data_IF_762523979790
#
_entry.id   IF_762523979790
#
_cell.length_a   1.000
_cell.length_b   1.000
_cell.length_c   1.000
_cell.angle_alpha   90.00
_cell.angle_beta   90.00
_cell.angle_gamma   90.00
#
_symmetry.space_group_name_H-M   'P 1'
#
loop_
_entity.id
_entity.type
_entity.pdbx_description
1 polymer ?
#
# COMPACT_ATOMS: atom_id res chain seq x y z
N UNK A 1 4.23 -4.93 -10.76
CA UNK A 1 5.33 -4.94 -9.26
C UNK A 1 6.28 -3.81 -9.89
N UNK A 2 7.18 -4.95 -10.70
CA UNK A 2 8.43 -4.42 -11.81
C UNK A 2 7.99 -2.78 -12.65
N UNK A 3 8.36 -2.07 -12.55
CA UNK A 3 7.78 -1.18 -14.08
C UNK A 3 8.98 -0.15 -13.38
N UNK A 4 9.00 0.76 -14.94
CA UNK A 4 10.35 1.96 -15.17
C UNK A 4 9.80 3.01 -13.69
N UNK A 5 10.48 3.27 -12.95
CA UNK A 5 10.18 4.42 -11.89
C UNK A 5 9.50 3.69 -10.80
N UNK A 6 9.52 2.60 -10.08
CA UNK A 6 9.06 1.40 -8.95
C UNK A 6 9.84 2.38 -8.30
N UNK A 7 9.35 2.56 -6.97
CA UNK A 7 10.00 2.42 -5.72
C UNK A 7 10.72 0.72 -5.35
N UNK A 8 12.20 0.39 -5.43
CA UNK A 8 12.31 -1.00 -4.98
C UNK A 8 11.90 -1.51 -3.43
N UNK A 9 11.65 -0.68 -2.59
CA UNK A 9 11.22 -1.45 -1.25
C UNK A 9 9.64 -1.80 -1.27
N UNK A 10 9.02 -0.55 -1.78
CA UNK A 10 7.50 -0.96 -1.87
C UNK A 10 7.22 -2.07 -2.99
N UNK A 11 7.73 -2.17 -4.31
CA UNK A 11 7.51 -3.06 -5.25
C UNK A 11 8.22 -4.75 -4.51
N UNK A 12 9.33 -4.75 -3.73
CA UNK A 12 9.71 -5.77 -3.19
C UNK A 12 8.63 -6.27 -1.77
N UNK A 13 8.22 -5.62 -1.04
CA UNK A 13 7.11 -6.23 0.19
C UNK A 13 5.96 -6.24 -0.91
N UNK A 14 4.90 -5.45 -1.70
CA UNK A 14 4.27 -6.02 -2.60
C UNK A 14 4.07 -7.63 -3.02
N UNK A 15 5.16 -7.78 -3.93
CA UNK A 15 5.34 -9.31 -4.34
C UNK A 15 5.75 -10.00 -3.15
N UNK A 16 6.36 -9.76 -1.84
CA UNK A 16 6.11 -10.72 -0.48
C UNK A 16 4.52 -10.55 -0.35
N UNK A 17 4.05 -9.69 -0.23
CA UNK A 17 2.71 -9.60 -0.06
C UNK A 17 1.46 -10.23 -0.79
N UNK A 18 2.15 -10.21 -2.20
CA UNK A 18 0.98 -10.91 -3.50
C UNK A 18 1.75 -12.24 -3.17
N UNK A 19 2.73 -13.04 -2.91
CA UNK A 19 3.04 -14.65 -1.83
C UNK A 19 2.89 -14.92 -1.29
N UNK A 20 1.70 -14.15 -0.29
CA UNK A 20 1.36 -14.29 1.00
C UNK A 20 2.73 -14.26 1.98
N UNK A 21 4.00 -14.28 1.92
CA UNK A 21 5.28 -14.39 2.47
C UNK A 21 5.62 -13.50 3.22
N UNK A 22 5.06 -12.15 3.65
CA UNK A 22 4.68 -11.47 4.21
C UNK A 22 4.51 -12.28 5.70
N UNK A 23 5.28 -12.25 7.27
CA UNK A 23 4.92 -12.84 8.35
C UNK A 23 3.99 -11.93 8.64
N UNK A 24 2.58 -13.03 8.72
CA UNK A 24 1.47 -12.86 9.20
C UNK A 24 1.69 -13.33 10.90
N UNK A 25 0.79 -12.65 11.60
CA UNK A 25 0.88 -13.45 13.21
C UNK A 25 0.81 -14.79 13.27
N UNK A 26 0.76 -15.67 11.81
CA UNK A 26 0.43 -17.16 11.55
C UNK A 26 1.96 -17.52 11.76
N UNK A 27 3.27 -17.05 11.61
CA UNK A 27 4.11 -17.45 12.07
C UNK A 27 4.75 -17.35 13.71
N UNK A 28 3.74 -16.00 14.27
CA UNK A 28 4.31 -15.69 15.81
C UNK A 28 3.36 -16.92 16.58
N UNK A 29 2.55 -17.24 15.54
CA UNK A 29 1.27 -18.44 16.53
C UNK A 29 2.00 -19.79 16.66
N UNK A 30 2.98 -19.83 15.14
CA UNK A 30 3.79 -21.34 15.05
C UNK A 30 5.09 -21.34 16.36
N UNK A 31 5.60 -20.26 16.21
CA UNK A 31 6.46 -19.73 17.06
C UNK A 31 5.74 -19.85 18.57
N UNK A 32 4.69 -19.99 18.91
CA UNK A 32 4.29 -19.48 20.18
C UNK A 32 4.74 -18.48 20.82
N UNK A 33 5.05 -17.64 20.40
CA UNK A 33 5.32 -15.68 20.62
C UNK A 33 3.98 -15.59 20.87
N UNK A 34 2.94 -16.01 20.24
CA UNK A 34 1.40 -15.27 20.65
C UNK A 34 0.85 -15.76 20.51
N UNK A 35 -0.65 -16.27 21.59
CA UNK A 35 -1.65 -16.98 21.29
C UNK A 35 -2.84 -16.67 21.29
N UNK A 36 -2.90 -15.70 20.70
CA UNK A 36 -4.37 -15.30 20.12
C UNK A 36 -4.15 -14.46 18.71
N UNK A 37 -4.69 -14.83 17.31
CA UNK A 37 -4.28 -13.70 16.27
C UNK A 37 -5.33 -12.47 16.80
N UNK A 38 -4.85 -11.40 16.79
CA UNK A 38 -5.35 -10.12 17.09
C UNK A 38 -5.12 -9.05 16.08
N UNK A 39 -5.88 -8.58 15.20
CA UNK A 39 -5.49 -7.61 14.58
C UNK A 39 -5.22 -6.42 15.02
N UNK A 40 -3.51 -6.36 14.65
CA UNK A 40 -2.71 -5.20 15.41
C UNK A 40 -3.41 -3.68 15.11
N UNK A 41 -4.14 -3.36 14.44
CA UNK A 41 -4.83 -1.84 14.65
C UNK A 41 -6.20 -1.79 15.30
N UNK A 42 -6.66 -3.12 15.77
CA UNK A 42 -8.23 -3.10 16.57
C UNK A 42 -8.00 -4.00 17.26
N UNK A 43 -7.28 -4.90 17.90
CA UNK A 43 -7.60 -6.15 18.84
C UNK A 43 -8.72 -6.70 18.50
N UNK A 44 -9.12 -7.08 17.48
CA UNK A 44 -10.32 -7.56 16.90
C UNK A 44 -9.58 -8.91 16.96
N UNK A 45 -10.35 -10.47 16.71
CA UNK A 45 -10.29 -12.01 16.78
C UNK A 45 -10.17 -11.86 15.30
N UNK A 46 -8.34 -12.16 14.90
CA UNK A 46 -7.73 -12.77 13.84
C UNK A 46 -7.32 -11.49 12.75
N UNK A 47 -6.34 -11.77 12.55
CA UNK A 47 -5.23 -10.96 11.54
C UNK A 47 -5.14 -12.01 10.49
N UNK A 48 -6.07 -11.73 9.42
CA UNK A 48 -5.00 -12.34 8.20
C UNK A 48 -4.98 -11.89 7.30
N UNK A 49 -4.25 -12.17 6.29
CA UNK A 49 -3.94 -11.40 5.07
C UNK A 49 -4.62 -10.53 4.57
N UNK A 50 -6.25 -10.84 3.89
CA UNK A 50 -7.05 -10.33 3.21
C UNK A 50 -7.70 -8.88 4.57
N UNK A 51 -8.01 -9.69 6.02
CA UNK A 51 -8.10 -8.77 6.96
C UNK A 51 -6.88 -7.41 6.96
N UNK A 52 -5.88 -7.72 7.47
CA UNK A 52 -4.47 -6.96 7.68
C UNK A 52 -4.42 -5.88 5.88
N UNK A 53 -4.65 -6.16 5.15
CA UNK A 53 -4.16 -5.34 3.84
C UNK A 53 -5.78 -4.49 3.36
N UNK A 54 -6.69 -5.26 3.32
CA UNK A 54 -8.41 -4.84 2.52
C UNK A 54 -9.60 -5.06 3.45
N UNK A 55 -9.97 -6.20 4.17
CA UNK A 55 -10.97 -6.25 5.38
C UNK A 55 -10.78 -5.24 6.62
N UNK A 56 -9.52 -5.31 7.10
CA UNK A 56 -9.61 -3.91 8.25
C UNK A 56 -10.02 -2.68 7.85
N UNK A 57 -10.72 -2.18 9.20
CA UNK A 57 -11.62 -0.71 9.01
C UNK A 57 -10.30 0.18 8.90
N UNK A 58 -9.15 0.32 8.84
CA UNK A 58 -7.63 0.79 9.13
C UNK A 58 -7.55 0.91 7.88
N UNK A 59 -6.86 -0.32 6.93
CA UNK A 59 -6.80 -0.03 6.15
C UNK A 59 -7.55 0.47 5.15
N UNK A 60 -9.22 -0.10 5.48
CA UNK A 60 -10.31 0.35 4.57
C UNK A 60 -10.58 1.76 4.01
N UNK A 61 -9.71 2.49 5.18
CA UNK A 61 -9.99 3.99 5.77
C UNK A 61 -8.32 4.55 4.25
N UNK A 62 -7.56 4.20 4.68
CA UNK A 62 -6.07 4.45 3.22
C UNK A 62 -6.91 4.13 2.27
N UNK A 63 -7.04 2.91 1.93
CA UNK A 63 -7.57 2.72 0.29
C UNK A 63 -9.02 3.36 -0.13
N UNK A 64 -9.92 4.28 0.78
CA UNK A 64 -10.57 4.63 0.47
C UNK A 64 -10.09 6.39 -0.29
N UNK A 65 -9.26 6.60 0.97
CA UNK A 65 -8.46 7.99 0.84
C UNK A 65 -7.59 8.18 -0.74
N UNK A 66 -7.24 6.99 -0.98
CA UNK A 66 -6.10 7.11 -2.12
C UNK A 66 -7.12 6.72 -3.42
N UNK A 67 -8.55 6.15 -3.63
CA UNK A 67 -8.98 5.71 -4.52
C UNK A 67 -9.56 6.79 -5.04
N UNK A 68 -10.51 7.55 -4.06
CA UNK A 68 -10.51 9.35 -3.63
C UNK A 68 -9.78 10.09 -4.93
N UNK A 69 -8.48 10.17 -4.51
CA UNK A 69 -7.69 10.52 -4.85
C UNK A 69 -7.08 10.80 -6.05
N UNK A 70 -7.03 9.50 -7.03
CA UNK A 70 -7.09 8.58 -7.87
C UNK A 70 -7.93 8.58 -9.24
N UNK A 71 -9.07 8.91 -8.40
CA UNK A 71 -10.12 8.87 -9.04
C UNK A 71 -10.87 7.68 -9.65
N UNK A 72 -10.32 6.45 -8.87
CA UNK A 72 -10.93 5.11 -9.06
C UNK A 72 -11.60 4.39 -7.90
N UNK A 73 -12.67 3.91 -9.01
CA UNK A 73 -13.83 3.42 -7.97
C UNK A 73 -13.19 1.87 -7.10
N UNK A 74 -13.73 2.11 -5.48
CA UNK A 74 -13.04 1.45 -4.73
C UNK A 74 -13.79 -0.38 -4.93
N UNK A 75 -13.66 -1.39 -5.62
CA UNK A 75 -14.14 -2.32 -5.33
C UNK A 75 -13.51 -3.54 -4.46
N UNK A 76 -14.22 -2.88 -3.23
CA UNK A 76 -13.74 -3.73 -1.86
C UNK A 76 -14.16 -5.53 -2.20
N UNK A 77 -12.71 -6.07 -2.25
CA UNK A 77 -12.94 -8.05 -2.59
C UNK A 77 -12.23 -8.27 -1.53
N UNK A 78 -11.43 -9.47 -1.81
CA UNK A 78 -10.70 -10.69 -1.22
C UNK A 78 -8.87 -10.00 -1.89
N UNK A 79 -8.06 -10.49 -1.20
CA UNK A 79 -6.95 -10.12 -1.21
C UNK A 79 -6.70 -10.19 -3.04
N UNK A 80 -6.99 -11.42 -3.33
CA UNK A 80 -6.65 -11.98 -4.95
C UNK A 80 -7.61 -11.39 -5.68
N UNK A 81 -8.54 -10.77 -5.25
CA UNK A 81 -9.76 -10.30 -6.24
C UNK A 81 -9.24 -8.74 -6.51
N UNK A 82 -8.68 -8.69 -5.31
CA UNK A 82 -7.99 -6.57 -5.09
C UNK A 82 -6.51 -6.35 -6.18
N UNK A 83 -5.98 -7.67 -6.23
CA UNK A 83 -4.69 -7.52 -6.63
C UNK A 83 -4.95 -7.99 -8.34
N UNK A 84 -5.50 -9.08 -8.44
CA UNK A 84 -5.85 -9.26 -9.80
C UNK A 84 -6.80 -7.73 -10.41
N UNK A 85 -7.20 -6.72 -9.78
CA UNK A 85 -8.11 -5.77 -10.68
C UNK A 85 -7.07 -4.56 -10.33
N UNK A 86 -6.32 -4.73 -9.57
CA UNK A 86 -4.79 -3.39 -9.87
C UNK A 86 -3.97 -3.98 -10.63
N UNK A 87 -4.12 -5.02 -10.98
CA UNK A 87 -2.84 -5.54 -12.56
C UNK A 87 -3.43 -5.40 -13.65
N UNK A 88 -4.91 -5.38 -13.67
CA UNK A 88 -5.76 -4.51 -14.63
C UNK A 88 -6.02 -3.39 -15.29
N UNK A 89 -6.50 -3.12 -14.12
CA UNK A 89 -6.86 -1.09 -14.15
C UNK A 89 -5.61 -0.13 -14.09
N UNK A 90 -4.45 -0.71 -13.33
CA UNK A 90 -2.98 0.05 -13.48
C UNK A 90 -2.28 -0.17 -14.51
N UNK A 91 -2.37 -0.78 -15.51
CA UNK A 91 -1.74 -0.98 -17.19
C UNK A 91 -1.98 0.58 -17.89
N UNK A 92 -0.79 0.45 -18.97
CA UNK A 92 -0.34 1.49 -19.84
C UNK A 92 0.92 2.07 -18.91
N UNK A 93 1.26 3.20 -20.45
CA UNK A 93 2.68 4.09 -20.28
C UNK A 93 1.68 5.56 -19.65
N UNK A 94 0.76 6.04 -18.63
CA UNK A 94 0.04 7.48 -18.94
C UNK A 94 0.49 7.69 -17.36
N UNK A 95 0.66 9.08 -17.22
CA UNK A 95 0.92 9.53 -15.83
C UNK A 95 -0.07 9.45 -14.30
N UNK A 96 -0.93 8.74 -15.36
CA UNK A 96 -2.31 8.44 -14.40
C UNK A 96 -1.81 6.62 -13.98
N UNK A 97 -1.78 5.67 -14.86
CA UNK A 97 -1.29 4.41 -14.75
C UNK A 97 -0.05 4.29 -14.22
N UNK A 98 0.82 5.34 -14.22
CA UNK A 98 2.11 5.14 -12.74
C UNK A 98 1.94 5.49 -11.45
N UNK A 99 0.80 6.75 -11.62
CA UNK A 99 0.55 7.23 -10.03
C UNK A 99 -0.13 6.29 -9.91
N UNK A 100 -1.27 5.36 -10.14
CA UNK A 100 -1.91 4.62 -9.91
C UNK A 100 -1.16 2.93 -9.16
N UNK A 101 0.05 3.19 -9.54
CA UNK A 101 0.84 1.40 -9.91
C UNK A 101 1.72 2.24 -8.48
N UNK A 102 2.35 3.21 -8.26
CA UNK A 102 2.79 4.05 -7.20
C UNK A 102 2.07 3.89 -5.83
N UNK A 103 1.31 4.24 -5.48
CA UNK A 103 0.07 4.74 -4.89
C UNK A 103 -0.12 2.93 -4.18
N UNK A 104 -0.78 2.26 -4.85
CA UNK A 104 -0.89 0.78 -4.90
C UNK A 104 0.11 -0.19 -3.96
N UNK A 105 1.47 0.48 -4.62
CA UNK A 105 2.76 -0.49 -3.96
C UNK A 105 2.72 0.10 -2.67
N UNK A 106 3.00 1.79 -2.82
CA UNK A 106 3.26 2.04 -1.59
C UNK A 106 2.08 2.04 -0.32
N UNK A 107 1.22 1.68 -0.48
CA UNK A 107 -0.04 1.90 0.63
C UNK A 107 0.11 0.49 0.95
N UNK A 108 0.17 -0.94 0.37
CA UNK A 108 0.70 -1.89 1.20
C UNK A 108 2.29 -1.83 1.73
N UNK A 109 3.30 -1.28 1.04
CA UNK A 109 4.34 -1.10 2.39
C UNK A 109 3.78 -0.54 3.62
N UNK A 110 3.19 0.44 3.11
CA UNK A 110 3.06 1.35 4.34
C UNK A 110 1.81 0.90 5.40
N UNK A 111 0.82 -0.10 5.20
CA UNK A 111 0.08 -0.77 5.85
C UNK A 111 0.91 -1.91 6.49
N UNK A 112 1.85 -2.42 5.76
CA UNK A 112 2.66 -3.30 6.73
C UNK A 112 3.91 -2.88 6.95
N UNK A 113 4.03 -1.67 7.54
CA UNK A 113 5.44 -1.21 8.01
C UNK A 113 4.57 -0.63 9.31
N UNK A 114 3.21 0.31 8.92
CA UNK A 114 2.54 0.44 10.17
C UNK A 114 2.84 -0.82 11.26
N UNK A 115 2.31 -1.95 10.67
CA UNK A 115 1.52 -3.21 11.35
C UNK A 115 2.60 -3.47 12.27
N UNK A 116 4.04 -3.31 11.76
CA UNK A 116 5.27 -3.21 12.22
C UNK A 116 5.67 -2.75 13.23
N UNK A 117 5.57 -1.77 13.33
CA UNK A 117 6.09 -0.51 13.73
C UNK A 117 4.97 -0.76 15.34
N UNK A 118 3.84 -1.16 15.37
CA UNK A 118 2.71 -1.61 16.46
C UNK A 118 3.33 -2.71 16.96
N UNK A 119 3.47 -3.70 16.13
CA UNK A 119 4.11 -5.02 17.33
C UNK A 119 5.44 -4.89 17.70
N UNK A 120 6.20 -3.98 17.43
CA UNK A 120 7.69 -4.45 17.66
C UNK A 120 8.32 -3.22 18.68
N UNK A 121 7.94 -2.12 17.66
CA UNK A 121 7.99 -0.33 18.42
C UNK A 121 6.84 0.27 19.49
N UNK A 122 5.63 -0.14 19.45
CA UNK A 122 4.56 0.09 20.44
C UNK A 122 4.12 1.78 19.71
N UNK A 123 4.56 2.14 18.67
CA UNK A 123 4.05 3.30 17.88
C UNK A 123 2.77 2.76 17.12
N UNK A 124 1.93 4.52 17.20
CA UNK A 124 0.76 4.19 16.86
C UNK A 124 0.41 5.27 15.67
N UNK A 125 0.42 5.34 14.19
CA UNK A 125 0.06 6.14 13.75
C UNK A 125 -1.63 6.25 12.92
N UNK A 126 -2.29 7.38 13.35
CA UNK A 126 -3.57 7.41 12.38
C UNK A 126 -3.05 7.45 11.05
N UNK A 127 -4.35 6.14 10.34
CA UNK A 127 -4.61 6.18 8.64
C UNK A 127 -4.63 7.24 8.11
N UNK A 128 -4.93 8.46 8.62
CA UNK A 128 -4.76 9.83 8.11
C UNK A 128 -3.15 10.42 7.74
N UNK A 129 -2.25 10.03 8.96
CA UNK A 129 -0.66 10.19 8.81
C UNK A 129 -0.17 9.47 7.55
N UNK A 130 -0.95 8.29 7.79
CA UNK A 130 -0.39 7.36 6.79
C UNK A 130 -0.67 7.05 5.27
N UNK A 131 -1.78 8.44 4.98
CA UNK A 131 -2.07 8.94 3.41
C UNK A 131 -1.00 9.51 3.31
N UNK A 132 -0.73 10.74 4.00
CA UNK A 132 -0.09 11.51 3.76
C UNK A 132 1.45 11.26 3.37
N UNK A 133 2.01 10.41 4.24
CA UNK A 133 3.58 9.67 4.12
C UNK A 133 3.31 8.60 2.84
N UNK A 134 2.42 8.21 2.41
CA UNK A 134 2.02 7.63 0.70
C UNK A 134 2.13 8.66 -0.30
N UNK A 135 1.75 9.82 -0.06
CA UNK A 135 1.38 11.14 -1.01
C UNK A 135 2.85 11.52 -0.77
N UNK A 136 3.28 11.98 0.31
CA UNK A 136 4.95 12.51 0.01
C UNK A 136 6.19 11.18 -0.48
N UNK A 137 5.74 10.27 -0.76
CA UNK A 137 6.58 9.38 -1.26
C UNK A 137 6.20 9.13 -2.74
N UNK A 138 5.02 9.56 -3.27
CA UNK A 138 4.60 9.30 -4.73
C UNK A 138 5.27 10.58 -4.91
N UNK A 139 4.88 12.12 -4.41
CA UNK A 139 5.50 13.19 -4.97
C UNK A 139 7.13 13.33 -5.19
N UNK A 140 7.67 13.09 -4.15
CA UNK A 140 9.30 12.77 -3.95
C UNK A 140 9.69 12.16 -5.56
N UNK A 141 8.80 10.91 -5.68
CA UNK A 141 9.63 9.97 -6.52
C UNK A 141 9.02 10.58 -7.79
N UNK A 142 8.10 11.15 -7.95
CA UNK A 142 7.85 11.95 -9.51
C UNK A 142 8.61 12.77 -9.76
N UNK A 143 9.23 13.97 -8.65
CA UNK A 143 10.12 14.89 -8.74
C UNK A 143 11.41 14.59 -8.96
N UNK A 144 12.10 13.53 -8.57
CA UNK A 144 13.14 12.51 -8.82
C UNK A 144 13.19 12.37 -10.05
N UNK A 145 11.95 12.52 -10.86
CA UNK A 145 12.52 11.70 -12.59
C UNK A 145 12.33 13.12 -13.58
N UNK A 146 13.08 13.10 -14.36
CA UNK A 146 13.47 14.12 -15.45
C UNK A 146 12.39 14.27 -16.06
N UNK A 147 11.06 13.82 -16.40
CA UNK A 147 10.07 13.76 -16.91
C UNK A 147 9.62 15.19 -16.48
N UNK A 148 9.49 15.26 -15.46
CA UNK A 148 8.42 16.84 -14.63
C UNK A 148 8.87 18.22 -14.57
N UNK A 149 10.76 18.10 -15.49
CA UNK A 149 11.24 19.21 -16.00
C UNK A 149 10.58 19.84 -17.64
N UNK A 150 10.20 18.91 -17.85
CA UNK A 150 9.92 19.10 -19.50
C UNK A 150 8.26 19.72 -20.09
N UNK A 151 6.81 19.89 -18.32
CA UNK A 151 5.92 20.34 -19.17
C UNK A 151 6.05 21.81 -18.62
N UNK A 152 6.92 22.12 -17.72
CA UNK A 152 6.90 24.26 -17.52
C UNK A 152 7.26 24.75 -18.74
N UNK A 153 8.33 24.21 -19.30
CA UNK A 153 9.20 24.94 -20.53
C UNK A 153 8.46 24.91 -21.57
N UNK A 154 7.25 24.76 -21.82
CA UNK A 154 6.69 24.51 -23.45
C UNK A 154 5.60 25.25 -23.38
N UNK A 155 5.07 26.08 -22.39
CA UNK A 155 3.75 27.41 -22.57
C UNK A 155 4.49 28.64 -21.95
N UNK A 156 5.19 28.91 -22.36
CA UNK A 156 5.93 30.53 -22.79
C UNK A 156 7.01 29.98 -23.60
N UNK A 157 6.39 29.99 -25.01
CA UNK A 157 7.26 30.43 -26.57
C UNK A 157 6.63 30.41 -27.25
#
# INVERSE_FOLDING_TARGET
LWFPKAIPRCSFISWLAVKERLSTQDHFLRCGIINQLKCTFRNLPTESHDHLFFTCTFSKQIWMNLCSLLRVQWNAGTWNSTVIWATQTFTGKSLQALLRRLAFTSAIYHIWLERNRRTFQGEKKPWAVICIDIQRMVRHRLSGTKSFKRTQNNTFS
#
